data_IF_244818935632
#
_entry.id   IF_244818935632
#
_cell.length_a   1.000
_cell.length_b   1.000
_cell.length_c   1.000
_cell.angle_alpha   90.00
_cell.angle_beta   90.00
_cell.angle_gamma   90.00
#
_symmetry.space_group_name_H-M   'P 1'
#
loop_
_entity.id
_entity.type
_entity.pdbx_description
1 polymer ?
#
# COMPACT_ATOMS: atom_id res chain seq x y z
N UNK A 1 -25.86 -22.20 18.64
CA UNK A 1 -27.37 -21.65 17.67
C UNK A 1 -26.71 -21.58 16.03
N UNK A 2 -26.80 -22.32 15.17
CA UNK A 2 -26.02 -22.18 13.91
C UNK A 2 -27.28 -21.25 13.64
N UNK A 3 -26.79 -20.05 12.94
CA UNK A 3 -27.94 -19.36 12.18
C UNK A 3 -27.48 -20.06 11.14
N UNK A 4 -28.86 -20.62 10.54
CA UNK A 4 -29.16 -20.63 8.98
C UNK A 4 -29.19 -19.72 8.03
N UNK A 5 -28.38 -19.18 7.82
CA UNK A 5 -28.19 -18.24 6.71
C UNK A 5 -28.68 -18.33 5.73
N UNK A 6 -30.10 -18.83 5.21
CA UNK A 6 -30.42 -19.13 4.09
C UNK A 6 -30.76 -17.60 3.16
N UNK A 7 -29.60 -17.67 2.00
CA UNK A 7 -29.68 -16.43 1.04
C UNK A 7 -31.10 -17.07 0.70
N UNK A 8 -32.03 -16.29 0.36
CA UNK A 8 -33.13 -16.22 -0.85
C UNK A 8 -32.69 -15.85 -1.81
N UNK A 9 -32.93 -15.88 -2.81
CA UNK A 9 -32.19 -16.27 -3.89
C UNK A 9 -33.31 -14.61 -4.71
N UNK A 10 -33.19 -13.83 -4.57
CA UNK A 10 -34.05 -12.65 -5.18
C UNK A 10 -33.95 -12.64 -6.73
N UNK A 11 -33.39 -13.45 -7.39
CA UNK A 11 -33.41 -13.70 -8.56
C UNK A 11 -34.14 -14.72 -9.26
N UNK A 12 -35.32 -14.56 -9.97
CA UNK A 12 -36.21 -15.75 -10.48
C UNK A 12 -35.43 -16.74 -11.51
N UNK A 13 -34.43 -15.99 -12.64
CA UNK A 13 -33.38 -16.76 -13.11
C UNK A 13 -32.77 -16.30 -12.91
N UNK A 14 -31.55 -17.93 -12.88
CA UNK A 14 -30.28 -18.40 -11.93
C UNK A 14 -29.43 -17.93 -13.21
N UNK A 15 -29.37 -17.32 -14.75
CA UNK A 15 -28.20 -17.43 -15.44
C UNK A 15 -28.30 -15.75 -15.17
N UNK A 16 -29.45 -14.91 -15.28
CA UNK A 16 -29.45 -13.43 -14.65
C UNK A 16 -28.84 -13.27 -13.34
N UNK A 17 -28.64 -14.38 -12.41
CA UNK A 17 -28.03 -13.79 -11.11
C UNK A 17 -26.31 -14.25 -11.12
N UNK A 18 -26.17 -15.33 -11.92
CA UNK A 18 -24.99 -15.16 -12.06
C UNK A 18 -23.85 -14.55 -13.15
N UNK A 19 -24.79 -13.72 -14.03
CA UNK A 19 -24.27 -12.48 -14.64
C UNK A 19 -24.14 -11.42 -14.20
N UNK A 20 -25.35 -11.23 -12.75
CA UNK A 20 -25.21 -10.12 -12.24
C UNK A 20 -23.57 -10.07 -11.34
N UNK A 21 -23.77 -11.87 -10.42
CA UNK A 21 -22.70 -11.59 -9.19
C UNK A 21 -21.32 -11.52 -9.96
N UNK A 22 -21.13 -12.31 -11.43
CA UNK A 22 -20.16 -11.93 -12.50
C UNK A 22 -19.62 -10.63 -12.74
N UNK A 23 -20.65 -9.69 -12.93
CA UNK A 23 -20.52 -8.50 -13.50
C UNK A 23 -20.16 -7.35 -11.70
N UNK A 24 -20.66 -7.79 -11.07
CA UNK A 24 -20.23 -7.13 -9.27
C UNK A 24 -18.41 -7.64 -8.96
N UNK A 25 -18.48 -8.88 -9.17
CA UNK A 25 -17.46 -9.53 -8.83
C UNK A 25 -16.12 -8.78 -9.59
N UNK A 26 -16.10 -8.52 -11.22
CA UNK A 26 -15.24 -7.79 -11.90
C UNK A 26 -15.17 -6.12 -11.27
N UNK A 27 -16.45 -5.84 -10.75
CA UNK A 27 -16.42 -4.18 -10.72
C UNK A 27 -15.81 -4.28 -8.72
N UNK A 28 -15.71 -4.77 -8.13
CA UNK A 28 -14.93 -4.90 -6.79
C UNK A 28 -13.49 -5.57 -6.89
N UNK A 29 -13.26 -6.13 -7.90
CA UNK A 29 -11.92 -6.57 -8.31
C UNK A 29 -11.17 -5.07 -8.50
N UNK A 30 -11.85 -4.50 -9.82
CA UNK A 30 -11.45 -3.40 -10.41
C UNK A 30 -11.25 -2.33 -8.86
N UNK A 31 -12.25 -1.99 -8.86
CA UNK A 31 -12.17 -0.82 -7.53
C UNK A 31 -10.99 -1.81 -6.30
N UNK A 32 -10.68 -2.91 -6.16
CA UNK A 32 -10.09 -3.33 -5.37
C UNK A 32 -8.08 -3.22 -5.74
N UNK A 33 -8.37 -3.57 -7.08
CA UNK A 33 -6.85 -2.95 -7.89
C UNK A 33 -6.42 -1.66 -8.09
N UNK A 34 -7.71 -0.46 -8.18
CA UNK A 34 -7.36 1.09 -8.26
C UNK A 34 -6.98 1.51 -7.08
N UNK A 35 -7.55 0.93 -5.99
CA UNK A 35 -7.14 1.24 -4.23
C UNK A 35 -5.38 0.59 -4.09
N UNK A 36 -5.29 -0.30 -4.38
CA UNK A 36 -3.65 -0.94 -4.24
C UNK A 36 -2.91 -0.71 -5.07
N UNK A 37 -3.51 0.10 -5.70
CA UNK A 37 -2.00 1.26 -6.62
C UNK A 37 -1.68 2.51 -6.17
N UNK A 38 -2.64 3.03 -5.64
CA UNK A 38 -2.16 4.02 -4.27
C UNK A 38 -1.14 4.26 -3.50
N UNK A 39 -0.95 2.54 -2.88
CA UNK A 39 -0.14 2.54 -1.71
C UNK A 39 0.95 1.22 -2.40
N UNK A 40 0.57 0.85 -3.14
CA UNK A 40 1.69 -0.39 -3.93
C UNK A 40 1.80 -0.70 -4.97
N UNK A 41 3.12 -0.43 -5.73
CA UNK A 41 3.41 -0.41 -7.08
C UNK A 41 3.19 -2.01 -7.05
N UNK A 42 2.58 -2.15 -8.19
CA UNK A 42 1.80 -3.41 -9.10
C UNK A 42 3.09 -4.33 -9.58
N UNK A 43 4.61 -3.94 -9.49
CA UNK A 43 5.52 -4.75 -9.49
C UNK A 43 6.13 -5.66 -8.35
N UNK A 44 5.24 -5.10 -7.54
CA UNK A 44 6.15 -5.44 -5.95
C UNK A 44 4.67 -5.75 -5.30
N UNK A 45 3.54 -6.34 -6.08
CA UNK A 45 2.63 -6.63 -5.76
C UNK A 45 2.49 -8.36 -6.19
N UNK A 46 2.80 -9.25 -5.08
CA UNK A 46 2.83 -10.71 -5.39
C UNK A 46 1.17 -11.69 -5.35
N UNK A 47 1.01 -12.68 -6.00
CA UNK A 47 -0.38 -13.66 -5.88
C UNK A 47 0.03 -14.60 -5.23
N UNK A 48 -0.37 -14.69 -3.99
CA UNK A 48 -0.18 -15.90 -3.58
C UNK A 48 -1.63 -17.06 -3.63
N UNK A 49 -1.98 -18.20 -3.95
CA UNK A 49 -2.91 -19.19 -4.41
C UNK A 49 -3.30 -18.95 -3.09
N UNK A 50 -5.02 -19.46 -2.66
CA UNK A 50 -5.38 -19.28 -1.37
C UNK A 50 -4.78 -20.39 -0.82
N UNK A 51 -4.85 -19.85 0.53
CA UNK A 51 -4.19 -21.07 1.83
C UNK A 51 -2.86 -20.95 1.41
N UNK A 52 -1.91 -20.21 1.00
CA UNK A 52 -0.80 -20.11 1.24
C UNK A 52 -0.26 -19.01 1.97
N UNK A 53 0.70 -19.34 2.86
CA UNK A 53 0.99 -18.70 4.30
C UNK A 53 2.46 -17.78 3.25
N UNK A 54 2.44 -16.73 3.38
CA UNK A 54 3.56 -15.97 2.90
C UNK A 54 4.91 -15.87 3.74
N UNK A 55 6.00 -16.59 3.80
CA UNK A 55 7.03 -15.96 4.80
C UNK A 55 8.04 -15.80 3.90
N UNK A 56 8.97 -14.68 4.56
CA UNK A 56 10.13 -14.34 3.98
C UNK A 56 11.03 -15.00 4.24
N UNK A 57 11.80 -16.20 3.93
CA UNK A 57 13.06 -17.17 4.12
C UNK A 57 14.20 -16.56 4.97
N UNK A 58 14.66 -15.16 4.69
CA UNK A 58 15.86 -14.43 4.79
C UNK A 58 14.92 -13.48 6.18
N UNK A 59 14.05 -13.15 6.20
CA UNK A 59 13.16 -12.50 7.67
C UNK A 59 11.93 -13.35 8.23
N UNK A 60 12.25 -14.41 8.18
CA UNK A 60 10.90 -15.04 8.87
C UNK A 60 10.21 -14.55 10.25
N UNK A 61 10.57 -13.17 11.03
CA UNK A 61 10.20 -12.62 12.32
C UNK A 61 9.68 -11.82 11.77
N UNK A 62 9.35 -10.96 10.38
CA UNK A 62 9.57 -9.79 9.57
C UNK A 62 7.84 -9.98 9.10
N UNK A 63 8.17 -10.86 7.91
CA UNK A 63 7.28 -11.21 7.01
C UNK A 63 6.38 -12.21 7.46
N UNK A 64 5.75 -12.99 8.49
CA UNK A 64 5.01 -13.48 8.55
C UNK A 64 3.42 -13.03 8.24
N UNK A 65 3.06 -12.60 7.02
CA UNK A 65 1.50 -12.64 6.61
C UNK A 65 0.92 -13.56 6.88
N UNK A 66 -0.16 -13.48 7.41
CA UNK A 66 -1.32 -13.69 8.04
C UNK A 66 -2.79 -13.69 7.43
N UNK A 67 -3.49 -14.60 6.56
CA UNK A 67 -4.44 -13.92 5.86
C UNK A 67 -5.69 -13.64 6.66
N UNK A 68 -5.60 -11.96 6.97
CA UNK A 68 -6.51 -11.87 7.27
C UNK A 68 -8.25 -11.54 6.64
N UNK A 69 -9.30 -11.68 7.06
CA UNK A 69 -10.71 -11.60 6.61
C UNK A 69 -11.34 -10.39 6.95
N UNK A 70 -11.74 -9.12 6.37
CA UNK A 70 -12.13 -8.40 6.19
C UNK A 70 -13.43 -8.10 6.05
N UNK A 71 -14.39 -7.86 6.48
CA UNK A 71 -16.02 -8.20 6.11
C UNK A 71 -16.99 -6.69 6.34
N UNK A 72 -17.59 -6.47 5.82
CA UNK A 72 -18.89 -5.27 5.65
C UNK A 72 -19.92 -5.77 5.76
N UNK A 73 -20.86 -4.96 6.69
CA UNK A 73 -22.46 -4.92 6.88
C UNK A 73 -22.96 -3.56 6.34
N UNK A 74 -24.37 -4.15 5.02
CA UNK A 74 -24.92 -3.05 4.33
C UNK A 74 -26.32 -3.06 5.02
N UNK A 75 -26.77 -2.00 5.71
CA UNK A 75 -28.51 -1.97 5.74
C UNK A 75 -29.22 -1.46 4.73
N UNK A 76 -30.02 -1.64 4.21
CA UNK A 76 -30.76 -1.37 2.98
C UNK A 76 -32.33 -1.33 3.24
N UNK A 77 -32.75 -0.52 3.71
CA UNK A 77 -34.50 0.01 4.15
C UNK A 77 -35.30 -1.11 2.69
N UNK A 78 -36.24 -1.27 3.43
CA UNK A 78 -37.46 -2.14 2.72
C UNK A 78 -38.27 -0.96 1.89
N UNK A 79 -38.51 0.20 2.66
CA UNK A 79 -39.14 1.59 1.99
C UNK A 79 -38.19 2.27 0.70
N UNK A 80 -36.28 1.88 0.69
CA UNK A 80 -35.74 2.65 -0.44
C UNK A 80 -36.10 1.29 -1.68
N UNK A 81 -36.33 -0.31 -1.30
CA UNK A 81 -36.51 -1.04 -2.25
C UNK A 81 -38.05 -1.16 -2.89
N UNK A 82 -39.07 -0.31 -2.17
CA UNK A 82 -40.07 -0.44 -2.69
C UNK A 82 -40.58 0.73 -3.16
N UNK A 83 -39.34 1.88 -3.40
CA UNK A 83 -39.82 2.75 -4.21
C UNK A 83 -38.76 2.85 -5.14
N UNK A 84 -38.44 1.97 -5.33
CA UNK A 84 -37.33 1.68 -6.75
C UNK A 84 -36.21 2.65 -6.29
N UNK A 85 -35.62 2.82 -5.60
CA UNK A 85 -34.81 4.35 -5.73
C UNK A 85 -33.30 3.48 -5.98
N UNK A 86 -32.88 4.40 -7.04
CA UNK A 86 -31.79 3.83 -7.78
C UNK A 86 -30.62 4.49 -7.18
N UNK A 87 -30.47 5.56 -6.50
CA UNK A 87 -30.00 6.26 -5.94
C UNK A 87 -28.86 5.38 -5.09
N UNK A 88 -29.89 4.21 -4.19
CA UNK A 88 -28.84 3.43 -2.62
C UNK A 88 -27.64 2.49 -3.66
N UNK A 89 -27.92 2.30 -4.64
CA UNK A 89 -26.63 1.77 -5.60
C UNK A 89 -25.60 2.50 -5.73
N UNK A 90 -25.61 3.59 -5.69
CA UNK A 90 -24.57 4.89 -5.78
C UNK A 90 -24.10 5.06 -4.43
N UNK A 91 -24.97 5.37 -3.62
CA UNK A 91 -24.83 5.03 -1.71
C UNK A 91 -24.07 4.16 -1.24
N UNK A 92 -24.44 2.85 -1.85
CA UNK A 92 -23.71 1.44 -1.50
C UNK A 92 -22.06 1.52 -1.63
N UNK A 93 -21.74 1.50 -3.53
CA UNK A 93 -20.99 1.68 -3.93
C UNK A 93 -19.80 2.51 -3.54
N UNK A 94 -20.21 4.22 -3.12
CA UNK A 94 -19.02 5.02 -2.84
C UNK A 94 -18.87 4.32 -0.98
N UNK A 95 -20.05 3.73 -0.41
CA UNK A 95 -19.51 3.28 1.25
C UNK A 95 -18.73 1.93 0.87
N UNK A 96 -18.93 1.44 -0.32
CA UNK A 96 -17.88 0.11 -0.38
C UNK A 96 -16.32 0.82 -0.17
N UNK A 97 -16.26 1.38 -1.15
CA UNK A 97 -14.88 2.54 -1.65
C UNK A 97 -14.34 3.22 -0.74
N UNK A 98 -14.88 3.74 0.51
CA UNK A 98 -14.63 4.54 1.24
C UNK A 98 -14.32 4.01 2.53
N UNK A 99 -14.64 2.33 2.60
CA UNK A 99 -14.34 1.42 3.49
C UNK A 99 -13.77 0.57 3.24
N UNK A 100 -13.38 0.18 2.37
CA UNK A 100 -12.12 -0.53 1.91
C UNK A 100 -10.72 0.41 1.83
N UNK A 101 -11.14 1.56 1.24
CA UNK A 101 -9.96 2.41 1.15
C UNK A 101 -9.28 2.47 2.69
N UNK A 102 -10.16 2.76 3.51
CA UNK A 102 -9.78 3.08 5.11
C UNK A 102 -9.19 1.84 5.85
N UNK A 103 -9.91 0.68 5.67
CA UNK A 103 -9.47 -0.79 6.03
C UNK A 103 -7.98 -0.66 5.16
N UNK A 104 -7.46 -0.89 4.09
CA UNK A 104 -6.41 -1.37 3.09
C UNK A 104 -5.55 -0.23 3.79
N UNK A 105 -5.52 1.19 3.82
CA UNK A 105 -5.03 1.91 4.61
C UNK A 105 -4.72 1.85 6.01
N UNK A 106 -5.28 1.52 6.60
CA UNK A 106 -5.03 1.03 7.97
C UNK A 106 -3.94 -0.23 7.85
N UNK A 107 -4.20 -1.19 7.31
CA UNK A 107 -3.81 -2.38 6.99
C UNK A 107 -1.96 -1.75 6.47
N UNK A 108 -1.98 -1.36 5.75
CA UNK A 108 -0.68 -0.83 5.04
C UNK A 108 0.03 -0.22 6.45
N UNK A 109 -0.38 0.93 6.92
CA UNK A 109 0.13 1.68 7.29
C UNK A 109 0.65 1.08 9.24
N UNK A 110 -0.47 0.01 9.32
CA UNK A 110 -0.06 -0.64 10.43
C UNK A 110 1.04 -1.81 10.60
N UNK A 111 0.87 -2.21 8.90
CA UNK A 111 1.92 -3.40 8.68
C UNK A 111 3.51 -2.70 8.60
N UNK A 112 3.54 -1.15 8.25
CA UNK A 112 4.68 -0.71 8.25
C UNK A 112 5.55 -0.34 9.28
N UNK A 113 4.44 0.39 10.18
CA UNK A 113 4.48 1.06 11.75
C UNK A 113 5.02 -0.53 12.46
N UNK A 114 4.58 -1.62 12.52
CA UNK A 114 5.41 -2.94 13.13
C UNK A 114 6.62 -2.91 12.55
N UNK A 115 6.94 -2.91 11.01
CA UNK A 115 8.19 -3.68 10.34
C UNK A 115 9.16 -2.51 10.97
N UNK A 116 8.64 -1.34 10.89
CA UNK A 116 9.86 0.22 11.48
C UNK A 116 9.86 0.00 12.69
N UNK A 117 9.16 -0.29 13.59
CA UNK A 117 9.03 -0.57 15.06
C UNK A 117 10.34 -1.79 15.59
N UNK A 118 10.35 -3.01 14.33
CA UNK A 118 10.93 -4.19 14.56
C UNK A 118 12.68 -4.05 14.01
N UNK A 119 12.37 -3.19 13.26
CA UNK A 119 14.03 -2.93 12.65
C UNK A 119 14.45 -1.77 13.28
N UNK A 120 14.13 -0.92 13.88
CA UNK A 120 14.46 0.62 14.45
C UNK A 120 14.36 1.28 13.50
N UNK A 121 14.10 1.10 12.43
CA UNK A 121 13.53 1.97 11.30
C UNK A 121 12.66 3.36 11.61
N UNK A 122 12.84 3.85 12.69
CA UNK A 122 12.07 5.04 13.35
C UNK A 122 12.41 5.81 13.52
N UNK A 123 11.92 7.19 13.05
CA UNK A 123 12.87 8.68 13.47
C UNK A 123 12.04 9.22 14.58
N UNK A 124 12.03 9.74 15.80
CA UNK A 124 11.64 10.61 17.02
C UNK A 124 12.49 12.04 16.63
N UNK A 125 11.30 12.93 15.93
CA UNK A 125 11.30 14.24 15.95
C UNK A 125 11.55 15.13 16.99
N UNK A 126 10.78 14.73 17.99
CA UNK A 126 11.85 15.05 19.53
C UNK A 126 12.53 14.80 19.80
N UNK A 127 13.77 13.80 19.74
CA UNK A 127 15.20 13.26 19.96
C UNK A 127 15.90 14.17 18.93
N UNK A 128 15.92 14.17 17.46
CA UNK A 128 16.37 14.78 16.45
C UNK A 128 16.41 16.67 16.71
N UNK A 129 15.83 17.08 17.44
CA UNK A 129 15.56 18.31 18.42
C UNK A 129 14.51 19.42 17.39
N UNK A 130 14.93 19.05 15.33
CA UNK A 130 13.75 20.03 14.86
C UNK A 130 12.93 18.74 13.62
N UNK A 131 12.25 19.28 13.25
CA UNK A 131 11.35 18.41 11.73
C UNK A 131 12.80 18.84 10.72
N UNK A 132 13.43 19.85 10.61
CA UNK A 132 14.22 19.86 9.92
C UNK A 132 15.80 18.58 9.76
N UNK A 133 15.91 18.03 11.09
CA UNK A 133 17.28 17.46 11.71
C UNK A 133 16.31 15.97 11.04
N UNK A 134 14.91 15.83 11.97
CA UNK A 134 14.28 14.31 11.89
C UNK A 134 14.31 14.20 10.44
N UNK A 135 14.16 14.90 9.84
CA UNK A 135 14.01 14.99 7.93
C UNK A 135 15.38 14.25 7.78
N UNK A 136 16.31 15.10 8.18
CA UNK A 136 17.80 14.16 7.25
C UNK A 136 18.00 12.77 7.96
N UNK A 137 17.80 12.68 9.24
CA UNK A 137 17.94 11.23 9.86
C UNK A 137 17.21 10.67 8.93
N UNK A 138 15.51 10.63 8.92
CA UNK A 138 14.99 9.75 7.85
C UNK A 138 15.62 9.70 6.29
N UNK A 139 15.66 10.68 6.28
CA UNK A 139 16.65 10.17 4.63
C UNK A 139 17.28 9.50 4.68
N UNK A 140 18.48 9.56 5.33
CA UNK A 140 19.49 8.68 5.95
C UNK A 140 19.36 7.21 6.12
N UNK A 141 18.15 6.79 6.99
CA UNK A 141 17.96 5.74 6.97
C UNK A 141 17.00 5.04 5.73
N UNK A 142 16.28 5.81 5.18
CA UNK A 142 15.36 5.49 4.13
C UNK A 142 16.86 4.79 3.08
N UNK A 143 16.66 3.29 2.30
CA UNK A 143 16.80 3.01 1.05
C UNK A 143 16.39 3.44 0.12
N UNK A 144 17.08 3.84 -1.27
CA UNK A 144 16.14 4.10 -2.60
C UNK A 144 16.32 2.85 -3.15
N UNK A 145 15.90 2.71 -4.12
CA UNK A 145 15.30 1.62 -4.91
C UNK A 145 16.00 1.90 -6.46
N UNK A 146 16.72 1.12 -7.52
CA UNK A 146 16.61 0.70 -8.30
C UNK A 146 15.54 0.02 -9.05
N UNK A 147 14.96 0.51 -10.07
CA UNK A 147 13.72 -0.05 -10.85
C UNK A 147 14.50 -1.41 -12.51
N UNK A 148 13.68 -1.63 -12.95
CA UNK A 148 13.62 -2.36 -14.26
C UNK A 148 14.30 -2.09 -15.10
N UNK A 149 14.33 -0.47 -15.30
CA UNK A 149 14.86 0.07 -16.23
C UNK A 149 16.06 0.76 -15.81
N UNK A 150 16.46 0.98 -14.48
CA UNK A 150 17.42 1.20 -14.00
C UNK A 150 17.64 2.94 -13.66
N UNK A 151 16.40 3.42 -13.41
CA UNK A 151 16.31 4.55 -12.96
C UNK A 151 15.75 4.32 -11.03
N UNK A 152 16.61 4.90 -10.53
CA UNK A 152 16.10 5.63 -9.59
C UNK A 152 15.16 6.01 -8.69
N UNK A 153 14.50 5.23 -7.88
CA UNK A 153 12.79 5.65 -7.41
C UNK A 153 13.28 6.27 -6.04
N UNK A 154 13.13 8.08 -5.96
CA UNK A 154 12.80 8.36 -4.84
C UNK A 154 11.89 7.46 -3.57
N UNK A 155 12.09 7.74 -2.55
CA UNK A 155 10.66 7.81 -1.56
C UNK A 155 9.96 8.38 -1.74
N UNK A 156 8.26 8.20 -1.53
CA UNK A 156 7.10 8.90 -1.14
C UNK A 156 7.02 9.21 0.10
N UNK A 157 6.52 10.08 0.35
CA UNK A 157 6.15 10.49 1.38
C UNK A 157 4.67 11.04 2.04
N UNK A 158 4.33 9.76 2.81
CA UNK A 158 2.58 9.93 3.51
C UNK A 158 2.57 10.58 4.70
N UNK A 159 1.75 12.21 4.81
CA UNK A 159 1.61 12.34 5.62
C UNK A 159 0.04 12.97 5.65
N UNK A 160 -0.06 12.97 7.15
CA UNK A 160 -1.65 13.44 7.09
C UNK A 160 -1.46 14.94 7.02
N UNK A 161 -2.82 15.54 6.72
CA UNK A 161 -2.88 17.08 6.15
C UNK A 161 -2.46 17.99 7.45
N UNK A 162 -2.49 17.63 8.60
CA UNK A 162 -2.06 18.78 9.15
C UNK A 162 -0.42 18.83 9.29
N UNK A 163 0.37 17.57 9.36
CA UNK A 163 1.89 17.18 9.27
C UNK A 163 2.35 17.88 8.28
N UNK A 164 1.52 17.58 6.93
CA UNK A 164 1.82 17.94 5.80
C UNK A 164 1.70 19.69 5.63
N UNK A 165 1.41 20.15 6.31
CA UNK A 165 1.07 21.65 6.31
C UNK A 165 2.38 22.33 6.97
N UNK A 166 2.36 21.50 8.21
CA UNK A 166 3.65 21.95 8.67
C UNK A 166 4.85 21.67 8.30
N UNK A 167 5.18 20.69 7.35
CA UNK A 167 6.27 20.22 7.02
C UNK A 167 6.58 21.12 5.98
N UNK A 168 5.31 21.23 5.15
CA UNK A 168 5.60 22.57 3.52
C UNK A 168 5.99 23.31 4.34
N UNK A 169 5.35 24.09 5.32
CA UNK A 169 6.08 25.48 5.94
C UNK A 169 7.28 25.27 6.48
N UNK A 170 8.01 24.46 7.45
CA UNK A 170 8.94 24.38 7.94
C UNK A 170 9.90 24.07 6.45
N UNK A 171 9.74 23.61 5.33
CA UNK A 171 10.44 23.32 4.33
C UNK A 171 11.12 25.28 3.52
N UNK A 172 9.54 25.38 3.43
CA UNK A 172 9.81 26.72 2.61
C UNK A 172 10.78 27.68 3.58
N UNK A 173 10.89 28.35 4.38
CA UNK A 173 11.39 28.78 5.46
C UNK A 173 12.84 28.31 5.83
N UNK A 174 13.41 26.98 5.87
CA UNK A 174 14.63 26.32 5.55
C UNK A 174 15.59 27.40 4.75
N UNK A 175 16.73 27.30 5.27
CA UNK A 175 17.72 27.86 4.52
C UNK A 175 18.34 27.52 3.36
N UNK A 176 18.99 28.17 2.54
CA UNK A 176 19.90 27.70 1.19
C UNK A 176 20.44 26.16 1.58
N UNK A 177 21.56 26.50 2.98
CA UNK A 177 22.25 25.49 2.93
C UNK A 177 21.78 24.27 3.48
N UNK A 178 20.58 24.29 4.43
CA UNK A 178 19.43 23.46 4.38
C UNK A 178 19.32 22.38 3.73
N UNK A 179 19.15 22.79 1.94
CA UNK A 179 18.52 23.29 0.92
C UNK A 179 19.28 21.99 0.29
N UNK A 180 20.70 22.65 0.47
CA UNK A 180 22.39 22.08 0.04
C UNK A 180 22.57 20.38 0.36
N UNK A 181 22.38 20.99 1.89
CA UNK A 181 22.49 19.29 2.68
C UNK A 181 21.46 18.15 2.26
N UNK A 182 19.77 18.76 1.89
CA UNK A 182 19.46 17.87 1.36
C UNK A 182 19.29 16.84 0.01
N UNK A 183 19.81 17.78 -0.92
CA UNK A 183 20.23 17.40 -2.19
C UNK A 183 21.59 16.92 -2.19
N UNK A 184 22.69 17.27 -1.07
CA UNK A 184 23.65 15.84 -1.21
C UNK A 184 23.77 14.85 -0.44
N UNK A 185 22.63 14.74 0.57
CA UNK A 185 22.20 13.10 0.95
C UNK A 185 21.57 12.47 0.13
N UNK A 186 20.80 12.86 -0.84
CA UNK A 186 19.97 12.48 -1.71
C UNK A 186 21.05 11.64 -2.67
N UNK A 187 21.77 12.62 -3.56
CA UNK A 187 22.89 12.38 -4.28
C UNK A 187 23.67 11.11 -3.74
N UNK A 188 24.31 11.11 -2.66
CA UNK A 188 24.80 10.01 -1.72
C UNK A 188 23.72 9.00 -2.01
N UNK A 189 22.59 9.01 -1.51
CA UNK A 189 21.39 7.86 -1.64
C UNK A 189 21.91 6.99 -2.78
N UNK A 190 21.41 8.37 -4.06
CA UNK A 190 21.31 7.73 -5.69
C UNK A 190 22.39 6.88 -5.98
N UNK A 191 23.50 7.24 -5.49
CA UNK A 191 25.00 6.57 -5.61
C UNK A 191 24.73 5.77 -4.98
N UNK A 192 24.60 5.47 -3.63
CA UNK A 192 24.76 4.19 -2.81
C UNK A 192 23.67 2.95 -3.80
N UNK A 193 22.47 3.63 -4.06
CA UNK A 193 21.60 2.41 -4.40
C UNK A 193 21.88 2.06 -6.16
N UNK A 194 22.32 3.04 -6.98
CA UNK A 194 22.91 2.04 -7.90
C UNK A 194 23.86 1.63 -8.16
N UNK A 195 25.30 1.37 -6.83
CA UNK A 195 26.11 0.69 -6.56
C UNK A 195 25.78 -0.89 -6.12
N UNK A 196 24.26 -1.00 -5.19
CA UNK A 196 24.06 -1.80 -4.60
C UNK A 196 23.43 -2.95 -5.91
N UNK A 197 22.42 -2.07 -6.84
CA UNK A 197 22.00 -2.46 -8.19
C UNK A 197 23.20 -3.56 -9.32
N UNK A 198 24.10 -2.45 -9.22
CA UNK A 198 25.61 -2.93 -9.99
C UNK A 198 25.75 -4.60 -9.06
N UNK A 199 26.33 -4.33 -8.13
CA UNK A 199 26.79 -5.66 -7.37
C UNK A 199 25.47 -6.28 -7.77
N UNK A 200 24.63 -6.56 -7.12
CA UNK A 200 23.05 -7.33 -7.02
C UNK A 200 23.73 -7.97 -9.01
N UNK A 201 23.67 -7.08 -10.02
CA UNK A 201 23.48 -7.57 -11.24
C UNK A 201 24.63 -8.55 -11.13
N UNK A 202 25.49 -8.01 -11.00
CA UNK A 202 27.72 -9.16 -10.76
C UNK A 202 27.34 -10.07 -10.31
N UNK A 203 26.32 -10.28 -9.50
CA UNK A 203 26.18 -11.88 -8.47
C UNK A 203 25.32 -12.36 -9.79
N UNK A 204 24.52 -12.53 -11.06
CA UNK A 204 24.08 -13.11 -11.96
C UNK A 204 24.76 -13.20 -13.16
N UNK A 205 25.51 -12.65 -13.47
CA UNK A 205 26.63 -12.36 -14.48
C UNK A 205 26.73 -14.48 -15.08
N UNK A 206 26.61 -15.10 -14.84
CA UNK A 206 27.19 -16.66 -14.85
C UNK A 206 25.54 -17.38 -15.16
N UNK A 207 24.59 -16.39 -14.84
CA UNK A 207 22.97 -17.77 -15.49
C UNK A 207 22.74 -17.19 -17.03
N UNK A 208 23.73 -16.65 -17.22
CA UNK A 208 22.72 -16.30 -19.16
C UNK A 208 24.06 -16.79 -20.28
N UNK A 209 25.06 -17.17 -19.58
CA UNK A 209 26.25 -17.99 -20.40
C UNK A 209 25.98 -19.29 -20.85
N UNK A 210 25.12 -20.04 -20.84
CA UNK A 210 25.04 -21.08 -21.57
C UNK A 210 25.74 -21.06 -23.03
N UNK A 211 26.63 -21.24 -23.41
CA UNK A 211 27.14 -21.59 -24.66
C UNK A 211 25.49 -22.46 -25.24
N UNK A 212 25.92 -22.02 -26.52
CA UNK A 212 24.91 -22.65 -27.61
C UNK A 212 25.42 -23.87 -27.95
#
# INVERSE_FOLDING_TARGET
>A
MKHNNQFVDHFVDPEFADKFNESLQKLLSALQQRLMAKYINPESAHRVKHGAMFSNPAAPQVYNGEIETHSMVFDISLESLATHDLTILERYFNHIQEDMEAKFARMIYGSVAKVCDQSGNVVDVKKSGSLQLAFLDMLEKIEFSVDKTGEVRLPEIHLGTDAFNEFERTMQQSTPEYHALVEDVKARKVAEALNREIERKARFVRYGDREQ
#
